data_IF_524678748350
#
_entry.id   IF_524678748350
#
_cell.length_a   1.000
_cell.length_b   1.000
_cell.length_c   1.000
_cell.angle_alpha   90.00
_cell.angle_beta   90.00
_cell.angle_gamma   90.00
#
_symmetry.space_group_name_H-M   'P 1'
#
loop_
_entity.id
_entity.type
_entity.pdbx_description
1 polymer ?
#
# COMPACT_ATOMS: atom_id res chain seq x y z
N UNK A 1 6.48 8.89 -8.84
CA UNK A 1 6.21 7.40 -8.40
C UNK A 1 6.78 6.51 -9.01
N UNK A 2 7.28 5.72 -8.25
CA UNK A 2 8.08 3.96 -8.87
C UNK A 2 7.52 3.15 -8.02
N UNK A 3 7.64 2.05 -8.99
CA UNK A 3 7.74 0.43 -8.62
C UNK A 3 8.63 -0.90 -8.32
N UNK A 4 9.91 0.06 -8.98
CA UNK A 4 11.26 -0.67 -8.87
C UNK A 4 11.73 -1.19 -6.88
N UNK A 5 11.76 -2.62 -7.83
CA UNK A 5 12.09 -2.98 -6.73
C UNK A 5 13.18 -2.65 -6.09
N UNK A 6 14.62 -2.35 -6.48
CA UNK A 6 15.53 -2.29 -5.61
C UNK A 6 15.48 -1.08 -5.15
N UNK A 7 16.30 -0.56 -3.91
CA UNK A 7 16.10 0.46 -3.38
C UNK A 7 16.74 1.49 -4.05
N UNK A 8 18.01 1.06 -4.24
CA UNK A 8 19.03 2.08 -4.90
C UNK A 8 18.34 2.44 -6.51
N UNK A 9 17.50 1.79 -7.11
CA UNK A 9 16.45 2.42 -7.95
C UNK A 9 15.18 3.40 -7.79
N UNK A 10 14.68 3.31 -6.91
CA UNK A 10 14.00 4.15 -6.30
C UNK A 10 14.35 5.70 -6.86
N UNK A 11 15.06 5.95 -6.32
CA UNK A 11 15.71 7.30 -6.03
C UNK A 11 14.87 8.54 -4.92
N UNK A 12 14.54 9.61 -5.30
CA UNK A 12 13.55 10.48 -4.64
C UNK A 12 12.36 10.54 -5.08
N UNK A 13 11.57 9.29 -4.96
CA UNK A 13 10.17 9.03 -5.65
C UNK A 13 9.13 8.06 -4.39
N UNK A 14 8.23 8.29 -4.34
CA UNK A 14 7.05 7.37 -3.70
C UNK A 14 7.19 5.66 -4.52
N UNK A 15 7.13 5.32 -3.30
CA UNK A 15 7.18 3.33 -3.73
C UNK A 15 5.78 3.11 -3.84
N UNK A 16 5.56 2.44 -4.65
CA UNK A 16 4.05 1.83 -4.68
C UNK A 16 4.33 0.56 -4.18
N UNK A 17 4.16 0.07 -3.05
CA UNK A 17 4.24 -0.93 -2.53
C UNK A 17 3.62 -1.90 -2.80
N UNK A 18 3.50 -2.59 -3.88
CA UNK A 18 2.51 -3.62 -4.44
C UNK A 18 2.07 -5.02 -3.53
N UNK A 19 3.36 -5.27 -3.26
CA UNK A 19 3.17 -6.65 -2.19
C UNK A 19 3.18 -6.97 -0.82
N UNK A 20 2.45 -5.65 -0.59
CA UNK A 20 1.53 -5.38 0.34
C UNK A 20 0.13 -6.05 0.50
N UNK A 21 -0.26 -6.39 -0.70
CA UNK A 21 -1.03 -7.10 -1.49
C UNK A 21 -1.17 -8.97 -0.78
N UNK A 22 0.51 -9.02 -1.16
CA UNK A 22 0.72 -10.67 -0.39
C UNK A 22 0.27 -11.10 0.66
N UNK A 23 0.15 -12.57 1.20
CA UNK A 23 0.13 -12.75 2.57
C UNK A 23 0.71 -12.85 3.51
N UNK A 24 0.31 -12.64 5.12
CA UNK A 24 1.36 -12.36 6.18
C UNK A 24 2.29 -10.98 5.92
N UNK A 25 1.54 -9.77 5.24
CA UNK A 25 2.00 -8.35 5.03
C UNK A 25 1.88 -7.70 6.63
N UNK A 26 2.46 -7.25 6.91
CA UNK A 26 2.34 -5.85 8.09
C UNK A 26 1.67 -5.07 7.37
N UNK A 27 0.12 -4.57 8.35
CA UNK A 27 0.01 -2.96 7.66
C UNK A 27 -1.35 -2.84 9.04
N UNK A 28 -0.77 -1.28 9.60
CA UNK A 28 -1.27 -0.94 10.33
C UNK A 28 -2.93 -0.72 10.01
N UNK A 29 -3.64 -0.53 11.29
CA UNK A 29 -5.25 -1.28 10.53
C UNK A 29 -5.91 0.64 10.97
N UNK A 30 -7.01 1.08 10.57
CA UNK A 30 -7.50 2.31 10.51
C UNK A 30 -7.53 2.55 12.13
N UNK A 31 -7.20 3.64 12.56
CA UNK A 31 -7.51 4.26 14.00
C UNK A 31 -6.16 3.64 15.25
N UNK A 32 -5.61 2.46 14.73
CA UNK A 32 -4.31 1.94 15.42
C UNK A 32 -3.23 2.98 15.87
N UNK A 33 -2.87 3.17 17.14
CA UNK A 33 -1.58 3.84 17.41
C UNK A 33 -0.35 3.35 16.39
N UNK A 34 0.47 4.02 16.30
CA UNK A 34 1.62 3.49 15.31
C UNK A 34 2.69 3.91 16.51
N UNK A 35 3.70 3.01 16.79
CA UNK A 35 5.00 3.07 17.71
C UNK A 35 6.08 4.08 17.48
N UNK A 36 5.88 4.83 17.56
CA UNK A 36 6.50 6.48 17.74
C UNK A 36 6.31 7.72 18.56
N UNK A 37 7.22 8.18 18.65
CA UNK A 37 7.88 9.23 20.35
C UNK A 37 5.88 10.21 20.37
N UNK A 38 5.86 10.95 18.77
CA UNK A 38 4.72 11.41 18.69
C UNK A 38 3.12 10.50 19.48
N UNK A 39 3.27 9.46 19.09
CA UNK A 39 2.12 8.65 18.92
C UNK A 39 0.95 8.42 18.06
N UNK A 40 1.51 8.72 17.07
CA UNK A 40 0.34 8.89 15.43
C UNK A 40 0.22 7.99 15.41
N UNK A 41 -1.65 7.95 14.59
CA UNK A 41 -2.88 7.56 14.84
C UNK A 41 -2.70 7.21 13.35
N UNK A 42 -2.91 5.99 12.35
CA UNK A 42 -3.25 5.73 11.13
C UNK A 42 -4.36 6.12 10.95
N UNK A 43 -5.22 7.47 10.92
CA UNK A 43 -6.39 7.92 10.74
C UNK A 43 -7.17 7.67 9.33
N UNK A 44 -8.26 7.39 9.12
CA UNK A 44 -9.28 7.67 8.02
C UNK A 44 -9.43 9.17 7.39
N UNK A 45 -8.88 10.03 6.87
CA UNK A 45 -9.59 10.70 5.71
C UNK A 45 -9.92 11.00 4.72
N UNK A 46 -11.02 12.18 4.40
CA UNK A 46 -11.59 12.49 3.15
C UNK A 46 -11.29 12.40 2.13
N UNK A 47 -11.16 12.81 0.93
CA UNK A 47 -10.85 12.78 -0.27
C UNK A 47 -10.46 14.74 -0.51
N UNK A 48 -11.29 15.67 0.20
CA UNK A 48 -11.50 16.75 0.16
C UNK A 48 -10.08 17.19 1.30
N UNK A 49 -9.75 16.45 2.35
CA UNK A 49 -9.10 17.10 2.59
C UNK A 49 -7.16 16.36 3.19
N UNK A 50 -7.20 15.19 2.00
CA UNK A 50 -6.02 14.98 2.01
C UNK A 50 -4.91 15.36 1.87
N UNK A 51 -5.49 16.83 0.86
CA UNK A 51 -4.17 17.39 0.39
C UNK A 51 -3.46 18.88 1.12
N UNK A 52 -4.37 18.75 2.05
CA UNK A 52 -3.85 19.54 3.62
C UNK A 52 -3.67 19.07 4.95
N UNK A 53 -3.89 17.89 5.30
CA UNK A 53 -3.27 16.79 6.21
C UNK A 53 -1.93 16.82 6.64
N UNK A 54 -1.43 17.14 7.55
CA UNK A 54 0.22 16.21 8.33
C UNK A 54 -0.36 15.25 8.98
N UNK A 55 0.61 14.40 8.81
CA UNK A 55 0.59 12.82 10.37
C UNK A 55 0.10 13.34 11.17
N UNK A 56 1.26 14.69 11.89
CA UNK A 56 1.32 15.27 13.29
C UNK A 56 -0.11 16.04 13.77
N UNK A 57 -0.89 15.96 12.74
CA UNK A 57 -2.49 15.97 12.82
C UNK A 57 -3.22 15.41 14.16
N UNK A 58 -2.54 13.86 13.30
CA UNK A 58 -3.48 12.90 13.97
C UNK A 58 -2.32 11.94 15.05
N UNK A 59 -2.96 11.91 16.31
CA UNK A 59 -1.99 11.47 17.35
C UNK A 59 -3.14 10.71 18.42
N UNK A 60 -2.81 9.72 19.35
CA UNK A 60 -3.53 9.48 20.18
C UNK A 60 -4.58 10.59 21.07
N UNK A 61 -3.68 11.44 21.17
CA UNK A 61 -4.63 12.67 21.89
C UNK A 61 -5.18 13.44 21.27
N UNK A 62 -5.19 13.52 19.85
CA UNK A 62 -5.46 14.52 19.08
C UNK A 62 -7.55 13.71 18.01
N UNK A 63 -6.79 12.68 18.16
CA UNK A 63 -8.10 11.56 17.18
C UNK A 63 -9.00 11.78 18.31
N UNK A 64 -9.28 10.98 19.64
CA UNK A 64 -11.03 11.45 19.82
C UNK A 64 -11.80 12.36 19.51
N UNK A 65 -11.13 13.68 19.91
CA UNK A 65 -11.85 14.84 19.60
C UNK A 65 -12.22 14.97 18.21
N UNK A 66 -11.05 14.86 17.10
CA UNK A 66 -11.88 14.40 15.72
C UNK A 66 -12.62 13.10 15.57
N UNK A 67 -12.31 12.48 16.17
CA UNK A 67 -14.07 11.15 15.99
C UNK A 67 -15.09 11.57 16.26
N UNK A 68 -15.29 12.69 17.77
CA UNK A 68 -16.21 12.75 17.93
C UNK A 68 -17.16 13.81 17.28
N UNK A 69 -16.47 15.06 16.98
CA UNK A 69 -16.95 16.05 15.77
C UNK A 69 -17.68 15.18 14.36
N UNK A 70 -16.66 14.68 14.10
CA UNK A 70 -17.08 13.85 12.43
C UNK A 70 -17.32 12.24 11.90
N UNK A 71 -17.38 11.93 13.22
CA UNK A 71 -17.31 10.46 13.01
C UNK A 71 -16.07 9.53 12.98
N UNK A 72 -16.92 8.35 11.71
CA UNK A 72 -15.89 7.81 11.07
C UNK A 72 -16.22 7.97 9.30
N UNK A 73 -15.20 8.46 9.13
CA UNK A 73 -15.43 9.06 7.36
C UNK A 73 -15.39 8.09 6.48
N UNK A 74 -15.01 6.69 6.95
CA UNK A 74 -15.12 5.60 6.11
C UNK A 74 -16.62 4.93 6.29
N UNK A 75 -17.40 4.99 7.33
CA UNK A 75 -18.37 4.33 7.48
C UNK A 75 -19.35 3.63 6.25
N UNK A 76 -19.31 3.96 4.95
CA UNK A 76 -19.76 4.19 4.12
C UNK A 76 -18.40 2.74 2.94
N UNK A 77 -17.96 2.38 3.56
CA UNK A 77 -16.82 2.19 2.46
C UNK A 77 -17.33 0.39 2.43
N UNK A 78 -18.34 -0.35 3.18
CA UNK A 78 -18.76 -1.74 2.79
C UNK A 78 -19.89 -1.73 1.64
N UNK A 79 -20.64 -0.43 1.90
CA UNK A 79 -21.26 -0.42 0.85
C UNK A 79 -20.70 0.08 -0.72
N UNK A 80 -20.05 0.37 -0.68
CA UNK A 80 -19.13 0.76 -2.28
C UNK A 80 -18.28 -0.76 -2.42
N UNK A 81 -18.93 -2.02 -2.98
CA UNK A 81 -18.17 -2.93 -3.18
C UNK A 81 -17.58 -3.10 -4.85
N UNK A 82 -16.93 -3.13 -5.19
CA UNK A 82 -15.56 -2.84 -6.55
C UNK A 82 -15.63 -4.25 -6.94
N UNK A 83 -15.44 -3.92 -8.30
CA UNK A 83 -15.36 -5.34 -9.41
C UNK A 83 -13.84 -5.05 -9.49
N UNK A 84 -13.01 -6.36 -9.62
CA UNK A 84 -11.66 -6.08 -10.03
C UNK A 84 -10.96 -6.41 -11.85
N UNK A 85 -12.50 -6.76 -12.59
CA UNK A 85 -12.38 -6.97 -14.25
C UNK A 85 -11.39 -5.63 -14.79
N UNK A 86 -12.17 -4.73 -13.87
CA UNK A 86 -11.22 -3.33 -15.05
C UNK A 86 -9.76 -3.39 -14.53
N UNK A 87 -9.32 -3.96 -13.64
CA UNK A 87 -7.56 -4.11 -13.06
C UNK A 87 -7.37 -5.27 -13.65
N UNK A 88 -7.92 -6.31 -13.86
CA UNK A 88 -7.48 -7.26 -14.54
C UNK A 88 -7.38 -7.29 -16.27
N UNK A 89 -8.46 -6.47 -16.52
CA UNK A 89 -7.98 -6.53 -17.99
C UNK A 89 -6.87 -5.48 -18.37
N UNK A 90 -6.65 -4.53 -17.71
CA UNK A 90 -5.26 -3.65 -17.46
C UNK A 90 -3.95 -4.77 -17.17
N UNK A 91 -4.15 -5.73 -16.42
CA UNK A 91 -3.24 -6.90 -16.52
C UNK A 91 -2.56 -7.64 -17.71
N UNK A 92 -4.02 -7.79 -18.60
CA UNK A 92 -4.09 -8.69 -19.40
C UNK A 92 -3.17 -8.00 -20.81
N UNK A 93 -3.46 -6.66 -20.83
CA UNK A 93 -2.78 -5.44 -21.58
C UNK A 93 -1.16 -5.52 -21.30
N UNK A 94 -0.77 -5.60 -20.02
CA UNK A 94 0.47 -5.30 -19.56
C UNK A 94 1.11 -6.42 -20.15
N UNK A 95 0.55 -8.13 -19.61
CA UNK A 95 1.02 -8.89 -20.38
C UNK A 95 1.52 -9.23 -21.69
N UNK A 96 0.34 -8.70 -22.73
CA UNK A 96 0.61 -8.50 -23.77
C UNK A 96 1.97 -7.37 -24.61
N UNK A 97 2.03 -6.52 -23.62
CA UNK A 97 3.51 -5.53 -23.78
C UNK A 97 4.60 -6.68 -23.23
N UNK A 98 4.35 -7.43 -22.81
CA UNK A 98 6.01 -7.76 -21.93
C UNK A 98 5.85 -7.40 -20.68
N UNK A 99 5.06 -6.32 -19.93
CA UNK A 99 5.24 -6.68 -18.65
C UNK A 99 4.33 -7.79 -17.81
N UNK A 100 4.99 -8.60 -17.56
CA UNK A 100 4.70 -9.84 -16.78
C UNK A 100 4.83 -9.39 -15.06
N UNK A 101 5.12 -10.67 -14.22
CA UNK A 101 4.70 -10.70 -13.00
C UNK A 101 6.16 -9.68 -12.26
N UNK A 102 5.34 -8.96 -11.26
CA UNK A 102 6.88 -8.34 -10.38
C UNK A 102 7.36 -9.44 -9.61
N UNK A 103 8.31 -8.99 -8.75
CA UNK A 103 9.35 -9.95 -7.61
C UNK A 103 8.62 -10.05 -6.72
N UNK A 104 8.51 -10.90 -6.30
CA UNK A 104 8.24 -11.18 -4.39
C UNK A 104 9.56 -10.95 -3.77
N UNK A 105 9.05 -10.18 -2.08
CA UNK A 105 10.20 -10.25 -1.23
C UNK A 105 11.23 -11.45 -1.45
N UNK A 106 12.48 -11.10 -1.02
CA UNK A 106 13.70 -12.39 -1.09
C UNK A 106 13.03 -13.32 -0.07
N UNK A 107 12.60 -12.97 1.28
CA UNK A 107 12.41 -14.10 2.19
C UNK A 107 10.43 -14.84 1.79
N UNK A 108 10.03 -14.54 1.14
CA UNK A 108 8.47 -14.90 1.08
C UNK A 108 8.80 -16.59 0.72
N UNK A 109 7.99 -17.13 1.82
CA UNK A 109 7.91 -18.40 1.52
C UNK A 109 7.08 -18.63 0.47
N UNK A 110 7.40 -19.57 -0.83
CA UNK A 110 6.32 -20.30 -1.82
C UNK A 110 5.13 -21.56 -1.11
N UNK A 111 4.08 -21.81 -1.59
CA UNK A 111 3.55 -22.74 -1.32
C UNK A 111 3.52 -23.54 -1.95
N UNK A 112 3.55 -25.03 -1.77
CA UNK A 112 3.61 -26.07 -2.36
C UNK A 112 3.16 -26.35 -3.58
N UNK A 113 3.08 -26.39 -4.80
CA UNK A 113 2.82 -26.57 -5.68
C UNK A 113 2.44 -24.92 -6.71
N UNK A 114 2.97 -23.87 -6.51
CA UNK A 114 3.01 -22.31 -6.59
C UNK A 114 3.74 -22.25 -7.78
N UNK A 115 3.65 -21.83 -8.86
CA UNK A 115 4.56 -21.77 -10.07
C UNK A 115 6.09 -20.53 -9.90
N UNK A 116 6.32 -20.39 -10.70
CA UNK A 116 8.22 -20.17 -10.62
C UNK A 116 7.94 -18.88 -10.46
N UNK A 117 7.91 -18.10 -9.42
CA UNK A 117 7.60 -16.38 -9.47
C UNK A 117 9.26 -16.06 -9.92
N UNK A 118 9.06 -14.47 -10.61
CA UNK A 118 10.27 -14.04 -10.92
C UNK A 118 10.83 -13.55 -9.93
N UNK A 119 12.04 -13.95 -10.03
CA UNK A 119 13.21 -13.81 -9.39
C UNK A 119 13.84 -11.81 -9.51
N UNK A 120 14.19 -11.56 -8.60
CA UNK A 120 14.42 -10.17 -8.69
C UNK A 120 15.76 -10.03 -9.43
N UNK A 121 15.91 -9.31 -11.00
CA UNK A 121 17.32 -9.33 -11.50
C UNK A 121 18.03 -7.91 -10.73
N UNK A 122 18.81 -7.92 -10.55
CA UNK A 122 19.90 -6.72 -10.49
C UNK A 122 20.38 -6.24 -11.86
N UNK A 123 20.03 -4.72 -12.35
CA UNK A 123 20.60 -4.11 -13.62
C UNK A 123 22.33 -4.32 -13.37
N UNK A 124 22.89 -5.31 -14.04
CA UNK A 124 24.11 -5.26 -14.11
C UNK A 124 24.81 -3.95 -14.18
N UNK A 125 25.44 -3.01 -13.65
CA UNK A 125 26.55 -1.80 -14.25
C UNK A 125 26.87 -2.42 -15.14
N UNK A 126 26.99 -1.62 -16.18
CA UNK A 126 28.27 -1.35 -17.06
C UNK A 126 29.35 -1.11 -16.59
#
# INVERSE_FOLDING_TARGET
MTTAWWKEERGKRVFIDFNQNARDRTVASAYSVRARPDAAVSAPVTWDELPDVETEDFTMTTMPERFARIGDVHSGMDEAVCDLRVLLEWVELEEKEGLGEAPYPPNFPKMPGEPARVQPSRARKP
#
